data_IF_770951814076
#
_entry.id   IF_770951814076
#
_cell.length_a   1.000
_cell.length_b   1.000
_cell.length_c   1.000
_cell.angle_alpha   90.00
_cell.angle_beta   90.00
_cell.angle_gamma   90.00
#
_symmetry.space_group_name_H-M   'P 1'
#
loop_
_entity.id
_entity.type
_entity.pdbx_description
1 polymer ?
#
# COMPACT_ATOMS: atom_id res chain seq x y z
N UNK A 1 -0.63 -8.37 -6.95
CA UNK A 1 0.48 -8.55 -7.92
C UNK A 1 1.60 -9.17 -6.65
N UNK A 2 2.31 -10.58 -6.88
CA UNK A 2 3.11 -11.68 -6.35
C UNK A 2 4.14 -11.20 -6.71
N UNK A 3 5.32 -11.35 -6.08
CA UNK A 3 6.55 -11.25 -7.06
C UNK A 3 7.30 -11.81 -6.96
N UNK A 4 7.51 -12.89 -8.27
CA UNK A 4 7.99 -13.97 -8.23
C UNK A 4 9.75 -14.18 -8.45
N UNK A 5 10.56 -14.20 -7.75
CA UNK A 5 12.16 -14.23 -8.03
C UNK A 5 12.75 -15.43 -8.80
N UNK A 6 12.72 -15.18 -9.95
CA UNK A 6 13.17 -16.44 -10.73
C UNK A 6 14.75 -15.84 -10.60
N UNK A 7 15.39 -17.44 -10.86
CA UNK A 7 16.71 -17.74 -10.70
C UNK A 7 17.65 -17.81 -11.91
N UNK A 8 18.73 -17.62 -12.96
CA UNK A 8 18.93 -18.41 -14.14
C UNK A 8 19.10 -19.76 -13.02
N UNK A 9 19.07 -20.72 -14.39
CA UNK A 9 19.13 -22.39 -14.75
C UNK A 9 20.64 -22.50 -14.83
N UNK A 10 21.85 -21.78 -15.03
CA UNK A 10 22.86 -21.69 -15.45
C UNK A 10 22.81 -21.88 -17.14
N UNK A 11 22.19 -22.17 -17.89
CA UNK A 11 22.12 -22.73 -19.25
C UNK A 11 21.50 -21.48 -20.00
N UNK A 12 20.97 -20.39 -19.59
CA UNK A 12 20.36 -19.02 -19.77
C UNK A 12 19.12 -18.88 -20.24
N UNK A 13 18.13 -19.73 -19.10
CA UNK A 13 16.75 -19.40 -18.69
C UNK A 13 16.49 -18.96 -17.83
N UNK A 14 15.17 -19.26 -17.25
CA UNK A 14 14.70 -18.36 -15.81
C UNK A 14 14.05 -19.64 -15.10
N UNK A 15 14.51 -20.75 -14.12
CA UNK A 15 13.27 -21.31 -13.47
C UNK A 15 12.40 -20.59 -12.06
N UNK A 16 11.27 -21.02 -12.18
CA UNK A 16 10.01 -20.36 -11.26
C UNK A 16 10.83 -21.03 -9.71
N UNK A 17 11.36 -20.50 -8.53
CA UNK A 17 11.41 -21.09 -7.51
C UNK A 17 9.99 -21.22 -6.43
N UNK A 18 9.83 -21.90 -5.92
CA UNK A 18 8.78 -21.97 -4.80
C UNK A 18 9.58 -20.57 -3.62
N UNK A 19 8.32 -19.76 -3.72
CA UNK A 19 9.43 -18.64 -2.20
C UNK A 19 9.20 -19.56 -1.08
N UNK A 20 10.28 -19.55 -0.70
CA UNK A 20 10.53 -20.55 0.74
C UNK A 20 10.93 -18.80 1.54
N UNK A 21 9.75 -17.95 2.44
CA UNK A 21 9.85 -17.46 2.93
C UNK A 21 10.29 -17.46 4.44
N UNK A 22 11.62 -17.35 4.01
CA UNK A 22 13.53 -17.69 4.86
C UNK A 22 12.99 -16.03 5.63
N UNK A 23 13.34 -16.38 6.85
CA UNK A 23 13.18 -15.27 7.94
C UNK A 23 14.86 -14.17 7.39
N UNK A 24 15.11 -13.05 6.68
CA UNK A 24 16.11 -12.50 6.36
C UNK A 24 16.66 -11.59 7.51
N UNK A 25 15.81 -11.23 8.50
CA UNK A 25 15.97 -10.22 9.58
C UNK A 25 17.21 -10.59 10.21
N UNK A 26 17.85 -11.69 10.61
CA UNK A 26 19.22 -11.98 10.81
C UNK A 26 20.21 -11.99 10.39
N UNK A 27 19.86 -11.91 8.75
CA UNK A 27 21.24 -11.54 7.56
C UNK A 27 21.31 -9.80 7.52
N UNK A 28 19.83 -8.83 8.00
CA UNK A 28 20.17 -7.57 7.81
C UNK A 28 20.93 -6.54 8.91
N UNK A 29 21.41 -7.69 9.88
CA UNK A 29 22.71 -7.13 10.85
C UNK A 29 23.94 -6.56 10.52
N UNK A 30 23.83 -5.90 8.95
CA UNK A 30 24.83 -4.94 8.54
C UNK A 30 25.30 -3.83 10.04
N UNK A 31 26.23 -3.50 9.52
CA UNK A 31 26.76 -3.10 11.01
C UNK A 31 26.85 -1.47 11.06
N UNK A 32 26.13 -0.97 9.91
CA UNK A 32 25.37 0.40 9.31
C UNK A 32 24.46 0.30 10.35
N UNK A 33 23.81 -0.31 10.05
CA UNK A 33 22.35 -0.85 10.65
C UNK A 33 22.38 -1.09 11.72
N UNK A 34 22.68 -1.87 12.36
CA UNK A 34 23.48 -2.38 13.95
C UNK A 34 23.96 -1.20 14.87
N UNK A 35 24.37 -0.74 15.06
CA UNK A 35 24.82 0.24 15.75
C UNK A 35 23.79 1.16 16.25
N UNK A 36 22.83 1.44 15.33
CA UNK A 36 21.56 2.04 16.15
C UNK A 36 20.63 1.48 17.05
N UNK A 37 20.95 0.06 17.72
CA UNK A 37 20.11 -0.31 18.26
C UNK A 37 20.90 0.03 19.58
N UNK A 38 20.09 1.00 20.22
CA UNK A 38 19.89 1.48 21.88
C UNK A 38 18.71 -0.26 22.65
N UNK A 39 19.37 -0.52 22.99
CA UNK A 39 18.14 -1.72 24.16
C UNK A 39 18.19 -2.60 23.07
N UNK A 40 18.50 -3.55 21.82
CA UNK A 40 18.35 -4.69 21.40
C UNK A 40 16.67 -4.56 20.03
N UNK A 41 16.43 -3.41 19.88
CA UNK A 41 15.57 -2.98 18.99
C UNK A 41 16.02 -2.17 17.94
N UNK A 42 15.14 -2.53 17.16
CA UNK A 42 15.60 -1.65 15.95
C UNK A 42 14.99 -0.84 15.79
N UNK A 43 15.38 0.99 15.69
CA UNK A 43 15.01 1.82 15.43
C UNK A 43 13.56 1.61 14.46
N UNK A 44 12.65 2.30 15.09
CA UNK A 44 11.29 2.18 13.69
C UNK A 44 12.25 2.90 12.89
N UNK A 45 11.86 2.29 11.31
CA UNK A 45 12.54 2.72 10.03
C UNK A 45 10.78 3.78 9.98
N UNK A 46 11.09 4.56 9.57
CA UNK A 46 10.19 6.03 9.44
C UNK A 46 10.86 5.88 8.05
N UNK A 47 10.22 6.27 7.22
CA UNK A 47 10.11 6.27 5.89
C UNK A 47 9.89 7.37 5.48
N UNK A 48 10.74 8.36 5.62
CA UNK A 48 10.96 10.17 5.85
C UNK A 48 9.95 10.67 4.57
N UNK A 49 10.54 9.86 3.33
CA UNK A 49 9.88 10.17 2.13
C UNK A 49 8.30 10.30 1.84
N UNK A 50 7.73 9.04 3.19
CA UNK A 50 6.75 8.70 3.09
C UNK A 50 5.35 9.92 3.20
N UNK A 51 5.00 10.30 3.05
CA UNK A 51 3.65 11.30 3.44
C UNK A 51 2.36 10.59 3.99
N UNK A 52 2.69 9.97 4.71
CA UNK A 52 1.19 9.01 4.86
C UNK A 52 0.17 10.02 5.21
N UNK A 53 -1.23 9.89 4.42
CA UNK A 53 -2.08 10.23 4.65
C UNK A 53 -2.94 10.42 5.69
N UNK A 54 -3.26 11.32 6.24
CA UNK A 54 -3.82 11.08 7.79
C UNK A 54 -4.72 10.03 7.65
N UNK A 55 -4.90 9.17 8.44
CA UNK A 55 -6.48 8.46 8.66
C UNK A 55 -7.96 9.30 8.87
N UNK A 56 -7.76 10.42 9.57
CA UNK A 56 -8.51 11.61 9.80
C UNK A 56 -9.22 11.62 8.61
N UNK A 57 -7.95 12.58 7.60
CA UNK A 57 -8.60 13.39 6.50
C UNK A 57 -9.28 12.25 5.31
N UNK A 58 -8.52 10.97 5.52
CA UNK A 58 -9.26 9.80 4.59
C UNK A 58 -10.28 9.60 5.11
N UNK A 59 -10.82 9.36 6.16
CA UNK A 59 -12.42 9.49 6.84
C UNK A 59 -13.11 10.19 6.16
N UNK A 60 -13.06 11.64 6.55
CA UNK A 60 -13.48 12.80 6.02
C UNK A 60 -13.63 12.77 4.69
N UNK A 61 -12.37 12.62 3.49
CA UNK A 61 -12.66 12.48 1.87
C UNK A 61 -13.99 11.27 1.84
N UNK A 62 -14.02 10.38 2.36
CA UNK A 62 -14.99 9.15 2.02
C UNK A 62 -16.07 9.48 2.40
N UNK A 63 -16.17 10.03 3.58
CA UNK A 63 -17.47 10.76 3.57
C UNK A 63 -18.08 11.45 3.15
N UNK A 64 -17.40 12.75 3.32
CA UNK A 64 -18.13 13.74 2.30
C UNK A 64 -18.02 13.25 0.36
N UNK A 65 -17.52 12.30 -0.23
CA UNK A 65 -17.42 11.72 -1.24
C UNK A 65 -19.02 10.89 -1.30
N UNK A 66 -19.36 10.40 -0.29
CA UNK A 66 -20.39 9.34 0.00
C UNK A 66 -21.41 10.45 -0.19
N UNK A 67 -21.76 11.19 1.00
CA UNK A 67 -22.97 12.11 0.70
C UNK A 67 -22.89 13.21 -0.35
N UNK A 68 -21.84 13.44 -1.24
CA UNK A 68 -22.03 14.35 -2.72
C UNK A 68 -22.70 13.66 -3.55
N UNK A 69 -22.32 12.06 -3.98
CA UNK A 69 -23.03 11.44 -4.71
C UNK A 69 -24.67 11.03 -4.26
N UNK A 70 -24.43 10.59 -3.18
CA UNK A 70 -26.10 10.57 -2.67
C UNK A 70 -27.38 11.52 -2.71
N UNK A 71 -26.46 12.57 -2.55
CA UNK A 71 -27.15 14.25 -3.00
C UNK A 71 -27.99 14.62 -4.42
N UNK A 72 -26.70 13.64 -5.13
CA UNK A 72 -26.39 14.04 -6.85
C UNK A 72 -27.79 12.80 -7.18
N UNK A 73 -27.83 11.95 -6.63
CA UNK A 73 -28.83 11.04 -6.62
C UNK A 73 -29.89 11.47 -6.38
N UNK A 74 -30.09 11.99 -5.26
CA UNK A 74 -31.58 12.29 -4.47
C UNK A 74 -31.91 13.82 -5.54
N UNK A 75 -31.14 14.42 -5.86
CA UNK A 75 -31.42 15.69 -6.71
C UNK A 75 -32.12 15.12 -7.79
N UNK A 76 -30.81 14.36 -8.55
CA UNK A 76 -31.39 14.08 -9.58
C UNK A 76 -32.09 12.88 -10.04
N UNK A 77 -32.92 11.81 -9.26
CA UNK A 77 -34.29 11.51 -9.19
C UNK A 77 -35.50 12.28 -9.04
N UNK A 78 -35.00 12.86 -7.98
CA UNK A 78 -36.17 13.28 -7.40
C UNK A 78 -37.15 14.55 -7.90
N UNK A 79 -35.76 15.31 -9.46
CA UNK A 79 -36.55 16.54 -9.73
C UNK A 79 -36.72 15.71 -10.91
N UNK A 80 -36.43 14.46 -11.86
CA UNK A 80 -36.28 14.39 -13.17
C UNK A 80 -35.37 14.86 -14.12
N UNK A 81 -34.55 15.34 -13.31
CA UNK A 81 -33.27 15.89 -14.01
C UNK A 81 -32.54 14.51 -15.33
N UNK A 82 -32.56 13.63 -14.80
CA UNK A 82 -32.11 12.69 -15.77
C UNK A 82 -33.11 11.78 -16.76
N UNK A 83 -34.03 12.31 -16.67
CA UNK A 83 -35.16 12.12 -17.83
C UNK A 83 -35.00 12.88 -18.61
N UNK A 84 -35.12 14.28 -18.43
CA UNK A 84 -35.23 15.40 -19.56
C UNK A 84 -34.05 14.97 -20.62
N UNK A 85 -32.99 14.41 -20.45
CA UNK A 85 -31.26 13.90 -20.94
C UNK A 85 -31.62 12.62 -21.97
N UNK A 86 -32.99 12.07 -21.60
CA UNK A 86 -32.84 11.25 -22.35
C UNK A 86 -34.60 11.54 -23.95
#
# INVERSE_FOLDING_TARGET
MSLQLHRPDGKGGLEPRPVVEQDYRRQLKSGRWGVALGKGRLPMLANPEMNPTSVTRSIAFWAFLAAATFGLLVVGYGTGFWSLAR
#
